data_IF_194280124024
#
_entry.id   IF_194280124024
#
_cell.length_a   1.000
_cell.length_b   1.000
_cell.length_c   1.000
_cell.angle_alpha   90.00
_cell.angle_beta   90.00
_cell.angle_gamma   90.00
#
_symmetry.space_group_name_H-M   'P 1'
#
loop_
_entity.id
_entity.type
_entity.pdbx_description
1 polymer ?
#
# COMPACT_ATOMS: atom_id res chain seq x y z
N UNK A 1 5.15 -0.68 5.83
CA UNK A 1 5.27 0.25 6.27
C UNK A 1 5.61 0.44 7.60
N UNK A 2 5.94 0.07 8.43
CA UNK A 2 6.17 -0.05 9.91
C UNK A 2 5.66 0.96 10.88
N UNK A 3 5.75 1.18 11.67
CA UNK A 3 5.69 2.38 12.61
C UNK A 3 6.89 3.19 12.78
N UNK A 4 7.85 2.23 12.71
CA UNK A 4 9.29 3.11 13.16
C UNK A 4 9.51 3.89 11.48
N UNK A 5 9.25 3.25 10.34
CA UNK A 5 9.86 3.86 9.29
C UNK A 5 8.51 5.02 8.78
N UNK A 6 7.33 5.04 9.79
CA UNK A 6 6.38 5.90 9.58
C UNK A 6 6.87 7.22 10.36
N UNK A 7 7.42 7.12 12.13
CA UNK A 7 8.45 8.44 12.69
C UNK A 7 9.23 8.53 11.78
N UNK A 8 10.64 8.00 11.15
CA UNK A 8 11.54 8.26 10.93
C UNK A 8 11.77 9.40 9.08
N UNK A 9 10.28 8.70 8.60
CA UNK A 9 9.71 9.34 7.04
C UNK A 9 8.70 11.20 7.68
N UNK A 10 8.35 10.67 9.32
CA UNK A 10 7.95 12.01 9.77
C UNK A 10 8.69 13.10 10.08
N UNK A 11 10.04 13.05 10.48
CA UNK A 11 11.34 13.52 11.09
C UNK A 11 11.99 13.76 9.58
N UNK A 12 12.15 13.13 8.81
CA UNK A 12 12.62 13.82 7.45
C UNK A 12 12.08 14.45 6.84
N UNK A 13 10.38 14.66 6.72
CA UNK A 13 9.77 15.25 5.97
C UNK A 13 9.26 17.00 6.90
N UNK A 14 9.42 16.91 8.01
CA UNK A 14 9.77 17.65 8.74
C UNK A 14 11.22 18.62 8.75
N UNK A 15 11.94 17.87 9.04
CA UNK A 15 13.42 18.61 8.51
C UNK A 15 13.48 19.51 7.12
N UNK A 16 12.81 18.90 6.40
CA UNK A 16 12.22 19.34 4.77
C UNK A 16 11.58 20.65 4.65
N UNK A 17 11.39 20.87 6.18
CA UNK A 17 10.06 21.85 5.82
C UNK A 17 8.63 21.38 5.71
N UNK A 18 8.39 20.19 5.28
CA UNK A 18 7.18 19.83 4.51
C UNK A 18 6.01 19.89 6.10
N UNK A 19 4.58 20.34 5.74
CA UNK A 19 4.10 20.46 7.00
C UNK A 19 3.10 19.23 6.45
N UNK A 20 3.17 18.75 7.31
CA UNK A 20 2.19 17.10 7.51
C UNK A 20 0.73 17.43 7.85
N UNK A 21 -0.34 17.35 7.58
CA UNK A 21 -1.82 16.93 7.48
C UNK A 21 -2.28 15.52 8.26
N UNK A 22 -2.61 15.16 9.17
CA UNK A 22 -3.18 14.07 9.67
C UNK A 22 -4.53 14.49 9.71
N UNK A 23 -5.89 13.25 9.20
CA UNK A 23 -6.98 13.53 8.87
C UNK A 23 -7.60 13.01 10.53
N UNK A 24 -7.25 12.09 10.76
CA UNK A 24 -7.71 10.85 12.11
C UNK A 24 -6.85 11.46 13.04
N UNK A 25 -5.72 11.76 12.99
CA UNK A 25 -4.82 11.96 14.07
C UNK A 25 -4.44 13.44 14.35
N UNK A 26 -4.87 14.67 14.52
CA UNK A 26 -4.62 16.31 13.87
C UNK A 26 -3.79 16.69 14.77
N UNK A 27 -3.64 15.86 16.12
CA UNK A 27 -2.99 16.39 17.25
C UNK A 27 -1.22 15.90 17.23
N UNK A 28 -1.20 15.26 15.89
CA UNK A 28 0.81 14.86 15.45
C UNK A 28 0.76 15.51 14.45
N UNK A 29 0.48 16.48 14.00
CA UNK A 29 0.46 17.33 12.84
C UNK A 29 1.79 18.71 13.04
N UNK A 30 2.34 18.82 11.91
CA UNK A 30 3.50 19.47 12.09
C UNK A 30 3.67 20.47 12.77
N UNK A 31 2.55 20.83 12.00
CA UNK A 31 2.36 22.64 13.13
C UNK A 31 2.12 22.18 14.62
N UNK A 32 1.33 21.73 14.94
CA UNK A 32 1.24 21.30 16.79
C UNK A 32 2.49 20.57 17.29
N UNK A 33 3.13 20.17 16.23
CA UNK A 33 4.76 19.63 16.85
C UNK A 33 5.78 21.15 16.81
N UNK A 34 5.97 22.22 15.38
CA UNK A 34 6.50 22.70 15.68
C UNK A 34 5.90 23.86 16.58
N UNK A 35 5.00 24.17 16.99
CA UNK A 35 4.11 25.27 18.24
C UNK A 35 4.84 24.39 19.80
N UNK A 36 4.73 23.64 20.00
CA UNK A 36 5.22 22.97 20.64
C UNK A 36 7.03 23.11 21.05
N UNK A 37 7.82 22.78 20.02
CA UNK A 37 9.34 23.22 20.01
C UNK A 37 9.42 24.87 20.17
N UNK A 38 8.25 25.59 19.17
CA UNK A 38 8.56 27.13 19.32
C UNK A 38 8.53 27.94 20.66
N UNK A 39 8.04 27.28 21.11
CA UNK A 39 7.51 27.60 22.81
C UNK A 39 8.65 27.83 23.32
N UNK A 40 9.35 26.93 23.14
CA UNK A 40 11.25 26.31 23.80
C UNK A 40 11.72 27.59 23.93
N UNK A 41 11.41 28.87 22.94
CA UNK A 41 12.37 29.55 22.53
C UNK A 41 12.50 30.98 22.86
N UNK A 42 10.93 31.52 23.74
CA UNK A 42 10.64 32.53 23.58
C UNK A 42 10.22 33.31 25.76
N UNK A 43 10.87 32.63 25.92
CA UNK A 43 11.24 32.65 27.72
C UNK A 43 11.97 32.55 28.58
N UNK A 44 12.75 33.88 28.23
CA UNK A 44 13.69 34.41 29.56
C UNK A 44 12.86 35.52 30.65
N UNK A 45 12.46 35.11 31.44
CA UNK A 45 12.07 35.82 32.73
C UNK A 45 13.01 37.00 33.28
N UNK A 46 12.64 38.07 33.14
CA UNK A 46 13.18 38.82 33.72
C UNK A 46 12.53 39.68 35.38
N UNK A 47 12.70 39.08 36.12
CA UNK A 47 12.06 38.81 37.84
C UNK A 47 13.40 40.51 38.35
N UNK A 48 14.52 40.67 38.10
CA UNK A 48 15.10 41.33 38.81
C UNK A 48 16.07 40.85 39.52
N UNK A 49 16.09 39.22 39.69
CA UNK A 49 16.79 38.71 40.86
C UNK A 49 17.30 37.58 40.10
N UNK A 50 18.87 37.60 40.03
CA UNK A 50 19.52 36.74 39.18
C UNK A 50 19.07 34.91 39.62
N UNK A 51 18.90 35.09 40.84
CA UNK A 51 18.45 33.77 41.84
C UNK A 51 17.45 33.08 41.36
N UNK A 52 16.23 34.14 41.37
CA UNK A 52 14.90 33.82 41.02
C UNK A 52 14.90 33.83 39.49
N UNK A 53 15.97 34.32 38.40
CA UNK A 53 15.54 34.23 37.20
C UNK A 53 16.34 33.01 36.69
N UNK A 54 17.29 32.13 37.22
CA UNK A 54 17.56 31.33 36.94
C UNK A 54 17.24 30.02 37.52
N UNK A 55 16.14 29.93 38.78
CA UNK A 55 15.56 29.21 39.14
C UNK A 55 14.18 28.76 38.01
N UNK A 56 13.73 30.09 37.68
CA UNK A 56 12.72 29.90 36.48
C UNK A 56 12.92 29.39 35.08
N UNK A 57 14.52 29.95 34.67
CA UNK A 57 14.82 29.35 33.48
C UNK A 57 14.74 28.16 33.57
N UNK A 58 15.64 27.33 34.90
CA UNK A 58 15.81 26.50 35.02
C UNK A 58 14.51 25.22 34.96
N UNK A 59 13.59 25.69 36.04
CA UNK A 59 12.33 25.18 35.76
C UNK A 59 11.38 24.84 33.93
N UNK A 60 11.69 26.10 33.40
CA UNK A 60 11.16 26.04 32.07
C UNK A 60 11.91 25.53 31.14
N UNK A 61 12.79 25.12 31.07
CA UNK A 61 13.30 24.25 30.32
C UNK A 61 13.36 22.84 30.54
N UNK A 62 12.85 22.82 31.91
CA UNK A 62 12.78 21.45 31.84
C UNK A 62 11.43 21.06 31.70
N UNK A 63 10.35 21.91 31.70
CA UNK A 63 9.03 21.77 31.07
C UNK A 63 8.72 21.70 29.29
N UNK A 64 10.15 22.20 28.84
CA UNK A 64 9.87 22.49 27.42
C UNK A 64 10.70 21.32 26.88
N UNK A 65 11.90 20.53 27.81
CA UNK A 65 12.26 19.07 27.43
C UNK A 65 11.32 18.05 27.33
N UNK A 66 10.31 18.36 28.33
CA UNK A 66 9.18 17.20 28.50
C UNK A 66 8.29 17.66 27.56
N UNK A 67 7.56 19.02 27.33
CA UNK A 67 6.79 19.35 26.05
C UNK A 67 7.05 18.32 24.86
N UNK A 68 8.60 18.55 24.27
CA UNK A 68 9.60 18.22 22.65
C UNK A 68 9.22 16.47 23.32
N UNK A 69 9.23 15.84 24.26
CA UNK A 69 9.69 14.60 24.39
C UNK A 69 8.20 13.94 24.17
N UNK A 70 7.10 14.54 24.90
CA UNK A 70 5.44 14.55 24.72
C UNK A 70 5.46 14.34 24.00
N UNK A 71 5.24 15.59 22.37
CA UNK A 71 5.06 15.61 21.06
C UNK A 71 5.89 14.49 20.50
N UNK A 72 7.01 13.83 20.72
CA UNK A 72 7.78 13.11 19.62
C UNK A 72 6.87 11.52 20.01
N UNK A 73 6.79 11.43 21.74
CA UNK A 73 6.52 10.05 21.82
C UNK A 73 4.32 10.56 21.45
N UNK A 74 3.82 10.96 21.38
CA UNK A 74 2.58 11.30 20.97
C UNK A 74 2.61 10.49 19.15
N UNK A 75 3.99 11.61 18.45
CA UNK A 75 4.32 10.74 17.18
C UNK A 75 3.65 9.16 16.83
N UNK A 76 4.93 8.80 17.62
CA UNK A 76 5.04 7.09 18.02
C UNK A 76 3.91 6.28 18.11
N UNK A 77 2.86 7.05 19.21
CA UNK A 77 2.21 6.06 19.26
C UNK A 77 0.82 6.12 18.56
N UNK A 78 0.32 7.34 17.46
CA UNK A 78 -0.09 7.62 16.31
C UNK A 78 0.15 6.60 15.33
N UNK A 79 1.58 6.67 14.99
CA UNK A 79 2.00 5.82 13.80
C UNK A 79 1.78 3.87 14.23
N UNK A 80 2.12 4.25 15.75
CA UNK A 80 2.04 2.65 16.36
C UNK A 80 0.49 2.06 16.14
N UNK A 81 -0.30 2.98 16.32
CA UNK A 81 -2.22 2.32 16.33
C UNK A 81 -2.80 2.21 15.14
N UNK A 82 -1.79 3.15 14.24
CA UNK A 82 -2.13 2.88 12.79
C UNK A 82 -1.86 1.30 12.12
N UNK A 83 -0.53 1.13 12.79
CA UNK A 83 -0.23 0.00 12.41
C UNK A 83 -0.88 -1.64 13.06
N UNK A 84 -1.35 -0.87 14.44
CA UNK A 84 -2.06 -1.66 14.93
C UNK A 84 -3.91 -2.34 14.21
N UNK A 85 -4.09 -0.84 13.95
CA UNK A 85 -5.81 -1.11 13.07
C UNK A 85 -5.38 -2.06 11.57
N UNK A 86 -3.99 -2.08 10.76
CA UNK A 86 -4.08 -2.97 9.87
C UNK A 86 -3.60 -4.40 10.02
N UNK A 87 -3.05 -4.49 11.44
CA UNK A 87 -2.72 -5.74 11.84
C UNK A 87 -4.49 -6.60 12.40
N UNK A 88 -4.87 -5.53 12.91
CA UNK A 88 -6.60 -6.31 13.49
C UNK A 88 -7.28 -6.51 12.07
N UNK A 89 -7.36 -5.67 11.27
CA UNK A 89 -7.92 -5.62 9.46
C UNK A 89 -7.50 -7.35 9.33
N UNK A 90 -6.06 -7.53 9.15
CA UNK A 90 -5.48 -8.64 8.58
C UNK A 90 -5.53 -9.63 9.11
N UNK A 91 -5.68 -10.13 10.32
CA UNK A 91 -6.43 -10.61 11.26
C UNK A 91 -7.42 -11.14 11.58
N UNK A 92 -8.57 -10.04 11.34
CA UNK A 92 -10.01 -10.63 11.13
C UNK A 92 -10.29 -11.40 9.43
N UNK A 93 -9.25 -10.67 8.68
CA UNK A 93 -9.32 -11.17 7.69
C UNK A 93 -9.26 -12.57 7.00
N UNK A 94 -8.31 -12.81 8.23
CA UNK A 94 -7.49 -14.72 8.31
C UNK A 94 -8.90 -15.40 8.73
N UNK A 95 -9.12 -14.86 10.11
CA UNK A 95 -10.35 -15.27 10.61
C UNK A 95 -11.61 -16.01 9.92
N UNK A 96 -12.45 -14.50 9.13
CA UNK A 96 -13.50 -15.16 8.58
C UNK A 96 -12.85 -15.72 7.30
N UNK A 97 -11.81 -15.68 6.49
CA UNK A 97 -11.21 -16.34 5.42
C UNK A 97 -11.50 -17.75 5.98
N UNK A 98 -10.92 -18.63 7.33
CA UNK A 98 -10.91 -20.11 8.30
C UNK A 98 -12.31 -20.16 8.15
N UNK A 99 -13.46 -19.23 8.61
CA UNK A 99 -14.31 -19.58 9.06
C UNK A 99 -15.17 -20.31 7.90
N UNK A 100 -15.02 -19.44 6.74
CA UNK A 100 -15.69 -19.51 5.30
C UNK A 100 -14.80 -21.08 4.81
N UNK A 101 -13.99 -21.14 4.98
CA UNK A 101 -13.53 -22.36 4.72
C UNK A 101 -13.89 -23.65 5.04
N UNK A 102 -13.88 -23.58 6.72
CA UNK A 102 -14.54 -24.81 7.39
C UNK A 102 -16.32 -24.68 6.96
N UNK A 103 -16.40 -23.61 6.32
CA UNK A 103 -18.10 -24.03 6.07
C UNK A 103 -18.07 -24.28 4.44
N UNK A 104 -17.24 -24.44 4.27
CA UNK A 104 -16.98 -25.41 2.61
C UNK A 104 -17.00 -24.37 1.65
N UNK A 105 -16.49 -22.93 1.74
CA UNK A 105 -16.61 -22.27 1.01
C UNK A 105 -15.11 -22.17 0.01
N UNK A 106 -15.12 -22.76 -1.18
CA UNK A 106 -14.05 -22.53 -2.07
C UNK A 106 -13.61 -20.74 -2.22
N UNK A 107 -12.22 -21.00 -1.70
CA UNK A 107 -11.04 -19.71 -1.71
C UNK A 107 -10.29 -20.21 -2.47
N UNK A 108 -10.22 -18.44 -3.49
CA UNK A 108 -9.36 -18.46 -4.98
C UNK A 108 -9.88 -19.56 -6.04
N UNK A 109 -8.96 -19.60 -7.00
CA UNK A 109 -9.41 -20.63 -8.03
C UNK A 109 -9.24 -21.67 -7.77
N UNK A 110 -9.93 -22.84 -8.27
CA UNK A 110 -9.48 -24.21 -8.42
C UNK A 110 -8.28 -24.44 -9.10
N UNK A 111 -7.20 -25.15 -8.53
CA UNK A 111 -6.34 -25.63 -9.90
C UNK A 111 -6.49 -26.17 -10.91
N UNK A 112 -5.39 -26.10 -12.07
CA UNK A 112 -6.05 -26.60 -13.41
C UNK A 112 -7.85 -26.44 -13.59
N UNK A 113 -8.38 -25.60 -13.11
CA UNK A 113 -10.03 -25.85 -13.65
C UNK A 113 -9.78 -24.02 -15.31
N UNK A 114 -9.87 -24.32 -16.18
CA UNK A 114 -9.98 -23.03 -16.90
C UNK A 114 -10.79 -22.18 -16.79
N UNK A 115 -10.76 -21.00 -16.77
CA UNK A 115 -12.07 -20.21 -16.68
C UNK A 115 -12.27 -20.17 -18.61
N UNK A 116 -13.45 -20.52 -18.37
CA UNK A 116 -14.24 -19.95 -20.01
C UNK A 116 -14.87 -18.67 -19.74
N UNK A 117 -14.25 -17.77 -20.46
CA UNK A 117 -14.31 -16.56 -20.53
C UNK A 117 -15.30 -16.54 -21.67
N UNK A 118 -16.27 -15.95 -21.77
CA UNK A 118 -17.48 -15.95 -23.18
C UNK A 118 -16.61 -15.45 -24.30
N UNK A 119 -15.71 -14.70 -23.95
CA UNK A 119 -14.85 -14.00 -25.01
C UNK A 119 -13.60 -14.75 -25.52
N UNK A 120 -13.02 -16.07 -24.93
CA UNK A 120 -12.18 -17.08 -25.60
C UNK A 120 -12.35 -17.27 -26.67
N UNK A 121 -13.88 -17.96 -26.75
CA UNK A 121 -14.40 -18.39 -28.25
C UNK A 121 -14.08 -18.07 -29.09
N UNK A 122 -14.85 -16.76 -29.56
CA UNK A 122 -14.75 -15.99 -30.23
C UNK A 122 -13.14 -15.81 -30.84
N UNK A 123 -12.53 -15.44 -29.99
CA UNK A 123 -10.61 -15.19 -29.94
C UNK A 123 -10.31 -15.90 -30.65
N UNK A 124 -10.05 -17.49 -30.00
CA UNK A 124 -9.42 -18.89 -30.93
C UNK A 124 -10.05 -18.89 -31.97
N UNK A 125 -11.05 -18.49 -32.25
CA UNK A 125 -11.34 -19.24 -33.63
C UNK A 125 -10.97 -17.88 -34.64
N UNK A 126 -10.89 -16.83 -34.23
CA UNK A 126 -10.03 -15.79 -35.27
C UNK A 126 -8.46 -16.12 -35.15
N UNK A 127 -7.95 -16.69 -34.24
CA UNK A 127 -6.50 -16.98 -34.19
C UNK A 127 -6.59 -18.36 -35.35
N UNK A 128 -7.44 -19.08 -35.45
CA UNK A 128 -7.20 -20.72 -35.95
C UNK A 128 -7.77 -19.71 -37.35
N UNK A 129 -8.31 -19.06 -37.70
CA UNK A 129 -8.71 -18.08 -39.49
C UNK A 129 -7.36 -17.93 -39.70
N UNK A 130 -7.01 -16.45 -38.78
CA UNK A 130 -6.02 -15.60 -39.68
C UNK A 130 -4.53 -15.97 -39.21
N UNK A 131 -4.48 -16.84 -37.92
CA UNK A 131 -2.94 -16.87 -37.83
C UNK A 131 -2.12 -17.89 -39.02
N UNK A 132 -0.87 -17.68 -39.73
CA UNK A 132 -0.25 -18.42 -40.73
C UNK A 132 0.23 -19.68 -39.79
N UNK A 133 -0.17 -20.04 -38.58
CA UNK A 133 0.45 -21.00 -38.02
C UNK A 133 -0.89 -22.54 -37.97
N UNK A 134 -1.87 -21.83 -38.22
CA UNK A 134 -3.05 -22.82 -38.44
C UNK A 134 -3.45 -22.34 -39.91
N UNK A 135 -2.87 -22.40 -40.97
CA UNK A 135 -3.12 -22.01 -42.47
C UNK A 135 -4.38 -20.88 -42.39
N UNK A 136 -3.98 -19.85 -42.00
CA UNK A 136 -3.89 -18.66 -42.55
C UNK A 136 -3.07 -17.49 -42.85
N UNK A 137 -2.83 -16.40 -43.08
CA UNK A 137 -2.21 -15.76 -43.75
C UNK A 137 -0.86 -14.22 -43.09
N UNK A 138 -1.54 -14.37 -41.84
CA UNK A 138 -1.68 -13.28 -40.87
C UNK A 138 -0.45 -13.74 -40.30
N UNK A 139 0.71 -12.53 -39.80
CA UNK A 139 2.00 -12.60 -38.59
C UNK A 139 0.85 -12.35 -37.36
N UNK A 140 1.67 -13.35 -36.38
CA UNK A 140 1.34 -13.17 -34.68
C UNK A 140 1.23 -11.20 -34.35
N UNK A 141 1.75 -10.44 -35.08
CA UNK A 141 1.90 -8.86 -34.66
C UNK A 141 0.65 -8.91 -35.13
N UNK A 142 0.16 -9.03 -36.63
CA UNK A 142 -1.18 -8.81 -37.16
C UNK A 142 -2.28 -9.03 -36.66
N UNK A 143 -2.18 -10.65 -36.26
CA UNK A 143 -3.89 -10.99 -35.75
C UNK A 143 -4.08 -10.72 -34.55
N UNK A 144 -2.77 -10.16 -33.32
CA UNK A 144 -2.58 -9.32 -32.09
C UNK A 144 -3.56 -7.69 -32.32
N UNK A 145 -3.14 -7.51 -33.43
CA UNK A 145 -3.78 -6.15 -33.94
C UNK A 145 -5.13 -6.19 -34.09
N UNK A 146 -5.20 -7.20 -35.33
CA UNK A 146 -6.61 -7.62 -35.58
C UNK A 146 -7.76 -8.01 -34.88
N UNK A 147 -7.32 -9.22 -33.97
CA UNK A 147 -8.47 -9.31 -32.92
C UNK A 147 -8.91 -8.32 -31.74
N UNK A 148 -7.42 -7.64 -31.19
CA UNK A 148 -8.15 -6.46 -30.46
C UNK A 148 -7.42 -7.10 -28.92
N UNK A 149 -6.50 -8.12 -28.70
CA UNK A 149 -6.06 -8.78 -27.66
C UNK A 149 -4.63 -8.63 -27.13
N UNK A 150 -4.75 -8.67 -25.96
CA UNK A 150 -3.21 -8.27 -25.38
C UNK A 150 -2.21 -9.86 -25.65
N UNK A 151 -0.81 -9.60 -25.79
CA UNK A 151 -0.05 -10.16 -26.05
C UNK A 151 0.06 -11.65 -25.37
N UNK A 152 0.24 -11.29 -24.51
CA UNK A 152 -0.24 -12.79 -23.22
C UNK A 152 -1.20 -13.68 -23.37
N UNK A 153 -2.53 -12.81 -23.83
CA UNK A 153 -3.98 -13.51 -24.40
C UNK A 153 -3.78 -14.12 -25.51
N UNK A 154 -3.02 -13.41 -26.64
CA UNK A 154 -2.44 -14.12 -27.68
C UNK A 154 -2.02 -15.31 -27.75
N UNK A 155 -1.10 -15.26 -27.50
CA UNK A 155 -0.27 -16.75 -27.11
C UNK A 155 -0.36 -17.37 -26.28
N UNK A 156 -1.16 -17.14 -24.99
CA UNK A 156 -1.80 -18.34 -24.32
C UNK A 156 -2.81 -18.87 -25.40
N UNK A 157 -3.77 -18.45 -26.10
CA UNK A 157 -4.81 -19.06 -26.65
C UNK A 157 -4.24 -19.49 -27.97
N UNK A 158 -3.38 -19.17 -28.56
CA UNK A 158 -2.47 -19.85 -29.92
C UNK A 158 -1.86 -21.20 -29.32
N UNK A 159 -1.45 -20.99 -27.90
CA UNK A 159 -0.84 -22.68 -27.34
C UNK A 159 -2.03 -23.39 -27.18
N UNK A 160 -3.12 -23.34 -26.21
CA UNK A 160 -4.37 -24.10 -25.64
C UNK A 160 -4.55 -24.47 -27.36
N UNK A 161 -4.82 -24.06 -28.21
CA UNK A 161 -5.32 -24.53 -29.64
C UNK A 161 -3.83 -25.46 -30.41
N UNK A 162 -2.87 -25.33 -30.39
CA UNK A 162 -2.04 -26.26 -30.82
C UNK A 162 -2.38 -27.53 -29.65
N UNK A 163 -2.23 -27.40 -28.34
CA UNK A 163 -2.95 -28.54 -27.63
C UNK A 163 -3.75 -28.89 -27.82
N UNK A 164 -4.84 -28.37 -28.28
CA UNK A 164 -6.30 -29.08 -28.45
C UNK A 164 -5.83 -29.51 -30.40
N UNK A 165 -4.97 -29.34 -30.70
CA UNK A 165 -4.76 -29.84 -32.20
C UNK A 165 -4.21 -31.06 -32.31
N UNK A 166 -2.83 -31.10 -31.29
CA UNK A 166 -1.96 -32.42 -30.78
C UNK A 166 -2.89 -33.66 -30.03
N UNK A 167 -3.75 -32.88 -29.50
CA UNK A 167 -4.63 -34.08 -28.30
C UNK A 167 -5.45 -34.66 -29.50
N UNK A 168 -5.95 -33.96 -30.64
CA UNK A 168 -7.33 -34.96 -31.64
C UNK A 168 -6.32 -35.41 -32.50
N UNK A 169 -5.20 -35.29 -32.90
CA UNK A 169 -4.07 -36.18 -33.56
C UNK A 169 -3.77 -37.72 -33.14
N UNK A 170 -3.55 -37.48 -31.80
CA UNK A 170 -3.45 -39.05 -30.55
C UNK A 170 -4.87 -39.71 -29.95
N UNK A 171 -5.81 -39.14 -30.40
CA UNK A 171 -6.66 -39.73 -30.03
C UNK A 171 -7.40 -40.55 -31.33
#
# INVERSE_FOLDING_TARGET
RSAEEGCALYETLYNRGVTLCFLKEPHINTDTYKQALQRQINSSPETGSAATDRFVSGVMDALNRYTADLAAEQIRLAFAQAQKEVDDLHQRTREGIMTARLNGKQIGQMPGRKLTIKKSAPCKEQIKKYSRDFDGTLTDADCIKLIGIARNTYYKYKRELREELTRNMES
#
